data_IF_489023664743
#
_entry.id   IF_489023664743
#
_cell.length_a   1.000
_cell.length_b   1.000
_cell.length_c   1.000
_cell.angle_alpha   90.00
_cell.angle_beta   90.00
_cell.angle_gamma   90.00
#
_symmetry.space_group_name_H-M   'P 1'
#
loop_
_entity.id
_entity.type
_entity.pdbx_description
1 polymer ?
#
# COMPACT_ATOMS: atom_id res chain seq x y z
N UNK A 1 20.44 -3.61 -6.01
CA UNK A 1 19.27 -2.88 -6.91
C UNK A 1 18.94 -3.56 -8.18
N UNK A 2 19.29 -4.70 -9.42
CA UNK A 2 19.14 -5.16 -10.32
C UNK A 2 18.00 -6.19 -10.28
N UNK A 3 17.80 -6.08 -9.34
CA UNK A 3 16.48 -7.66 -8.60
C UNK A 3 15.44 -6.99 -8.19
N UNK A 4 15.32 -5.55 -7.60
CA UNK A 4 14.27 -4.73 -7.38
C UNK A 4 14.02 -3.90 -8.81
N UNK A 5 14.58 -3.50 -9.76
CA UNK A 5 14.17 -2.48 -11.05
C UNK A 5 14.02 -4.06 -11.71
N UNK A 6 14.31 -5.13 -12.17
CA UNK A 6 14.04 -6.47 -12.79
C UNK A 6 12.57 -7.20 -11.99
N UNK A 7 12.26 -7.33 -10.98
CA UNK A 7 11.48 -7.76 -9.82
C UNK A 7 10.03 -7.73 -11.31
N UNK A 8 9.27 -8.76 -11.30
CA UNK A 8 8.04 -9.58 -11.45
C UNK A 8 6.94 -8.32 -10.71
N UNK A 9 7.57 -8.09 -9.68
CA UNK A 9 6.21 -7.19 -9.17
C UNK A 9 7.00 -5.83 -8.93
N UNK A 10 6.09 -4.85 -10.00
CA UNK A 10 6.72 -3.80 -10.06
C UNK A 10 6.63 -2.89 -9.14
N UNK A 11 5.55 -3.09 -7.79
CA UNK A 11 5.29 -2.04 -6.57
C UNK A 11 6.35 -1.94 -5.60
N UNK A 12 7.32 -3.33 -5.51
CA UNK A 12 8.20 -3.89 -4.73
C UNK A 12 8.88 -3.07 -3.86
N UNK A 13 8.07 -2.68 -2.44
CA UNK A 13 8.58 -1.37 -1.61
C UNK A 13 9.19 0.29 -2.21
N UNK A 14 7.86 0.43 -3.11
CA UNK A 14 8.23 1.45 -4.30
C UNK A 14 7.04 3.16 -3.44
N UNK A 15 7.38 3.91 -3.95
CA UNK A 15 6.56 5.16 -4.10
C UNK A 15 5.28 4.65 -4.92
N UNK A 16 4.07 4.74 -4.63
CA UNK A 16 3.25 4.62 -5.34
C UNK A 16 2.40 5.99 -5.55
N UNK A 17 2.11 6.60 -6.92
CA UNK A 17 1.02 8.04 -7.44
C UNK A 17 1.21 7.54 -8.82
N UNK A 18 0.33 8.64 -9.42
CA UNK A 18 -0.61 9.68 -8.73
C UNK A 18 -1.60 9.33 -7.83
N UNK A 19 -1.88 8.34 -8.25
CA UNK A 19 -3.16 7.50 -7.28
C UNK A 19 -3.08 5.98 -6.91
N UNK A 20 -2.90 6.15 -5.62
CA UNK A 20 -2.87 4.48 -4.84
C UNK A 20 -3.80 4.06 -5.17
N UNK A 21 -3.67 2.64 -5.23
CA UNK A 21 -4.83 1.72 -5.13
C UNK A 21 -5.29 1.96 -6.68
N UNK A 22 -6.81 1.21 -7.22
CA UNK A 22 -7.74 1.09 -7.99
C UNK A 22 -8.59 2.64 -8.86
N UNK A 23 -8.52 2.76 -9.83
CA UNK A 23 -9.41 3.59 -10.91
C UNK A 23 -10.24 3.40 -11.61
N UNK A 24 -11.88 2.52 -11.35
CA UNK A 24 -12.56 1.93 -11.98
C UNK A 24 -12.60 2.32 -13.34
N UNK A 25 -11.98 1.45 -14.50
CA UNK A 25 -12.58 1.63 -15.93
C UNK A 25 -11.20 2.33 -16.34
N UNK A 26 -10.62 3.13 -15.47
CA UNK A 26 -9.44 4.21 -14.96
C UNK A 26 -10.02 5.43 -15.73
N UNK A 27 -11.63 5.63 -15.10
CA UNK A 27 -11.95 6.92 -15.64
C UNK A 27 -12.35 7.93 -14.27
N UNK A 28 -12.69 9.38 -14.39
CA UNK A 28 -12.94 9.81 -12.99
C UNK A 28 -13.45 11.35 -13.72
N UNK A 29 -14.21 11.73 -13.11
CA UNK A 29 -15.09 12.85 -13.28
C UNK A 29 -14.36 13.97 -12.08
N UNK A 30 -13.84 15.27 -12.75
CA UNK A 30 -13.57 16.22 -11.81
C UNK A 30 -14.05 17.75 -12.21
N UNK A 31 -14.92 18.06 -11.50
CA UNK A 31 -15.64 19.18 -11.89
C UNK A 31 -16.27 19.17 -13.30
N UNK A 32 -16.71 18.21 -13.23
CA UNK A 32 -17.72 17.78 -15.02
C UNK A 32 -16.51 17.40 -16.14
N UNK A 33 -15.44 17.25 -15.95
CA UNK A 33 -15.01 17.08 -17.00
C UNK A 33 -14.31 15.38 -16.84
N UNK A 34 -14.76 14.68 -17.42
CA UNK A 34 -14.55 13.28 -18.05
C UNK A 34 -12.84 13.03 -18.41
N UNK A 35 -11.87 12.20 -17.16
CA UNK A 35 -10.63 11.96 -17.78
C UNK A 35 -10.16 10.66 -17.20
N UNK A 36 -9.23 10.48 -18.86
CA UNK A 36 -9.69 8.91 -19.29
C UNK A 36 -7.78 8.49 -18.61
N UNK A 37 -7.58 7.33 -17.82
CA UNK A 37 -6.29 7.20 -17.32
C UNK A 37 -5.88 5.91 -18.09
N UNK A 38 -4.59 5.62 -18.10
CA UNK A 38 -3.70 4.27 -18.84
C UNK A 38 -3.97 3.09 -17.59
N UNK A 39 -5.04 1.86 -18.95
CA UNK A 39 -5.25 0.42 -18.01
C UNK A 39 -3.82 -0.11 -17.74
N UNK A 40 -3.69 -0.99 -16.60
CA UNK A 40 -3.04 -1.68 -16.45
C UNK A 40 -3.25 -2.91 -15.42
N UNK A 41 -4.23 -3.08 -14.79
CA UNK A 41 -4.93 -3.72 -13.95
C UNK A 41 -6.20 -4.37 -14.84
N UNK A 42 -6.34 -5.57 -14.99
CA UNK A 42 -7.55 -5.80 -15.77
C UNK A 42 -8.05 -5.04 -16.71
N UNK A 43 -9.78 -4.51 -16.25
CA UNK A 43 -9.78 -3.04 -16.73
C UNK A 43 -9.73 -1.63 -15.68
N UNK A 44 -9.03 -1.82 -15.31
CA UNK A 44 -9.19 -0.61 -14.30
C UNK A 44 -7.48 -0.08 -14.73
N UNK A 45 -7.46 1.10 -14.09
CA UNK A 45 -6.16 1.49 -13.57
C UNK A 45 -5.76 1.22 -12.22
N UNK A 46 -4.68 0.98 -11.72
CA UNK A 46 -4.00 0.61 -10.37
C UNK A 46 -2.46 1.46 -10.44
N UNK A 47 -2.06 1.76 -9.40
CA UNK A 47 -1.11 2.36 -8.80
C UNK A 47 -0.75 3.72 -9.62
N UNK A 48 -1.65 4.35 -10.04
CA UNK A 48 -1.22 5.81 -11.16
C UNK A 48 -0.45 5.04 -12.45
N UNK A 49 -0.80 3.92 -13.51
CA UNK A 49 -0.99 3.62 -14.42
C UNK A 49 0.55 2.34 -14.29
N UNK A 50 0.73 2.19 -15.76
CA UNK A 50 2.16 1.54 -15.73
C UNK A 50 3.69 1.87 -15.78
N UNK A 51 3.59 3.23 -16.27
CA UNK A 51 4.64 4.07 -15.64
C UNK A 51 4.49 4.96 -14.74
N UNK A 52 3.71 4.83 -13.33
CA UNK A 52 2.86 5.71 -12.05
C UNK A 52 4.95 5.69 -11.47
N UNK A 53 4.41 6.23 -10.72
CA UNK A 53 5.91 6.45 -9.61
C UNK A 53 6.78 5.46 -9.27
N UNK A 54 5.88 4.54 -8.90
CA UNK A 54 7.11 3.54 -9.26
C UNK A 54 8.26 2.97 -9.95
N UNK A 55 7.87 3.35 -11.59
CA UNK A 55 8.61 3.32 -12.43
C UNK A 55 9.62 4.64 -13.17
N UNK A 56 9.37 5.51 -12.22
CA UNK A 56 10.06 7.25 -12.70
C UNK A 56 11.48 7.26 -11.98
N UNK A 57 12.33 8.02 -12.33
CA UNK A 57 13.19 8.51 -11.79
C UNK A 57 13.42 9.71 -11.42
N UNK A 58 13.76 9.56 -9.69
CA UNK A 58 13.30 11.10 -9.09
C UNK A 58 14.70 11.62 -8.56
N UNK A 59 14.86 12.88 -8.28
CA UNK A 59 16.05 13.74 -8.17
C UNK A 59 16.15 13.24 -6.79
N UNK A 60 17.29 13.01 -6.24
CA UNK A 60 17.27 13.00 -4.86
C UNK A 60 18.66 13.37 -4.05
N UNK A 61 18.35 14.07 -2.86
CA UNK A 61 19.16 14.59 -2.39
C UNK A 61 19.40 14.45 -0.99
N UNK A 62 20.55 14.19 -0.02
CA UNK A 62 20.59 13.75 1.06
C UNK A 62 20.82 14.85 2.14
N UNK A 63 19.87 15.33 2.79
CA UNK A 63 19.94 16.33 3.73
C UNK A 63 20.48 16.51 5.28
N UNK A 64 20.12 15.27 5.40
CA UNK A 64 21.21 14.90 6.97
C UNK A 64 22.11 13.14 6.63
N UNK A 65 22.33 12.58 7.46
CA UNK A 65 23.05 11.14 7.63
C UNK A 65 21.73 10.30 7.48
N UNK A 66 20.55 10.53 8.06
CA UNK A 66 19.69 9.58 8.47
C UNK A 66 17.89 10.55 7.38
N UNK A 67 18.23 11.52 6.99
CA UNK A 67 17.29 11.77 5.66
C UNK A 67 17.84 12.05 4.55
N UNK A 68 16.65 11.90 3.66
CA UNK A 68 16.66 12.08 2.19
C UNK A 68 15.52 12.33 1.48
N UNK A 69 15.60 13.63 0.90
CA UNK A 69 14.53 14.05 0.00
C UNK A 69 14.57 13.59 -1.44
N UNK A 70 13.33 13.22 -2.04
CA UNK A 70 12.76 13.13 -2.89
C UNK A 70 12.22 13.95 -3.73
N UNK A 71 12.23 14.41 -5.17
CA UNK A 71 11.57 15.48 -5.75
C UNK A 71 11.46 14.53 -7.48
N UNK A 72 9.82 15.13 -7.69
CA UNK A 72 9.28 14.46 -9.28
C UNK A 72 8.14 15.73 -9.17
N UNK A 73 8.36 16.19 -10.55
CA UNK A 73 7.35 16.22 -11.29
C UNK A 73 6.81 15.71 -12.24
N UNK A 74 5.34 15.63 -12.31
CA UNK A 74 4.66 14.49 -12.76
C UNK A 74 4.10 15.87 -13.90
N UNK A 75 4.28 15.73 -15.64
CA UNK A 75 3.66 16.43 -15.95
C UNK A 75 2.16 16.14 -16.51
N UNK A 76 1.47 17.42 -16.93
CA UNK A 76 -0.03 17.56 -17.78
C UNK A 76 0.11 15.91 -18.47
N UNK A 77 -0.96 15.85 -17.99
CA UNK A 77 -1.12 14.44 -19.15
C UNK A 77 -0.11 13.32 -19.01
N UNK A 78 0.39 13.05 -17.99
CA UNK A 78 0.94 11.84 -17.15
C UNK A 78 0.23 10.99 -16.89
N UNK A 79 0.52 9.64 -17.88
CA UNK A 79 -0.92 8.31 -17.46
C UNK A 79 -2.08 9.21 -17.59
N UNK A 80 -2.88 9.89 -18.28
CA UNK A 80 -4.06 10.96 -18.17
C UNK A 80 -4.38 11.41 -16.98
N UNK A 81 -3.58 11.85 -16.01
CA UNK A 81 -4.19 12.80 -15.13
C UNK A 81 -3.91 13.87 -15.64
N UNK A 82 -4.47 14.78 -14.94
CA UNK A 82 -4.68 16.39 -15.44
C UNK A 82 -3.64 17.08 -14.40
N UNK A 83 -3.29 18.48 -15.15
CA UNK A 83 -2.10 19.28 -14.21
C UNK A 83 -0.81 18.93 -14.06
N UNK A 84 0.06 19.19 -14.00
CA UNK A 84 1.57 18.85 -13.45
C UNK A 84 1.18 18.79 -12.21
N UNK A 85 1.82 18.17 -11.70
CA UNK A 85 2.36 17.84 -9.85
C UNK A 85 3.67 17.91 -9.28
N UNK A 86 4.03 18.42 -8.71
CA UNK A 86 5.72 18.80 -7.70
C UNK A 86 5.15 18.34 -6.37
N UNK A 87 5.92 17.24 -6.70
CA UNK A 87 5.71 16.10 -5.65
C UNK A 87 7.49 15.94 -4.63
N UNK A 88 7.19 16.36 -3.57
CA UNK A 88 8.56 16.15 -2.16
C UNK A 88 8.33 15.07 -1.69
N UNK A 89 8.31 13.74 -1.35
CA UNK A 89 9.12 13.03 -0.33
C UNK A 89 10.15 12.80 0.30
N UNK A 90 10.23 13.17 1.55
CA UNK A 90 11.18 12.72 2.99
C UNK A 90 11.20 11.44 3.34
N UNK A 91 12.18 10.75 3.19
CA UNK A 91 12.46 9.83 4.27
C UNK A 91 13.18 9.61 5.37
N UNK A 92 12.66 9.73 6.42
CA UNK A 92 13.99 10.04 7.22
C UNK A 92 13.65 8.32 8.56
N UNK A 93 14.77 8.36 9.19
CA UNK A 93 15.18 7.57 10.03
C UNK A 93 15.55 8.09 11.61
N UNK A 94 14.43 7.44 12.59
CA UNK A 94 14.61 7.82 13.76
C UNK A 94 15.31 6.73 14.51
N UNK A 95 16.08 7.16 14.68
CA UNK A 95 17.31 5.89 15.45
C UNK A 95 16.86 5.23 17.04
N UNK A 96 16.88 6.93 17.51
CA UNK A 96 15.84 6.24 19.10
C UNK A 96 14.54 5.25 19.02
N UNK A 97 14.05 5.67 17.96
CA UNK A 97 12.36 5.08 18.17
C UNK A 97 12.47 3.97 16.97
N UNK A 98 13.73 3.58 16.32
CA UNK A 98 14.00 3.02 15.42
C UNK A 98 13.07 3.22 14.65
N UNK A 99 12.48 3.91 13.75
CA UNK A 99 11.18 3.86 13.45
C UNK A 99 12.04 5.06 11.58
N UNK A 100 11.08 4.31 10.82
CA UNK A 100 10.90 5.35 9.39
C UNK A 100 9.95 6.30 9.68
N UNK A 101 10.25 7.33 8.89
CA UNK A 101 9.00 8.67 8.52
C UNK A 101 9.11 8.74 7.16
N UNK A 102 8.01 8.60 6.25
CA UNK A 102 7.77 9.00 5.23
C UNK A 102 7.16 10.29 5.28
N UNK A 103 7.21 11.25 4.56
CA UNK A 103 6.29 12.07 4.64
C UNK A 103 6.05 12.80 3.27
N UNK A 104 4.97 13.21 2.52
CA UNK A 104 4.68 13.68 1.27
C UNK A 104 4.30 14.84 1.12
N UNK A 105 4.95 15.75 0.11
CA UNK A 105 4.35 17.04 -0.43
C UNK A 105 3.82 16.93 -1.45
N UNK A 106 2.70 17.54 -1.76
CA UNK A 106 2.67 17.79 -3.12
C UNK A 106 1.98 19.46 -3.68
N UNK A 107 2.13 19.70 -4.64
CA UNK A 107 1.30 20.83 -5.54
C UNK A 107 0.92 21.17 -6.70
N UNK A 108 -0.05 21.90 -7.24
CA UNK A 108 -0.43 21.18 -8.48
C UNK A 108 -1.22 22.78 -8.95
N UNK A 109 -0.83 22.73 -10.27
CA UNK A 109 -1.25 24.12 -11.45
C UNK A 109 -2.74 23.97 -11.74
N UNK A 110 -3.40 22.69 -11.39
CA UNK A 110 -4.35 21.89 -11.60
C UNK A 110 -5.06 21.39 -10.92
N UNK A 111 -6.75 21.10 -11.18
CA UNK A 111 -7.40 20.58 -10.61
C UNK A 111 -7.26 18.46 -11.31
N UNK A 112 -6.52 18.08 -10.23
CA UNK A 112 -5.85 16.97 -10.05
C UNK A 112 -6.66 15.72 -8.69
N UNK A 113 -6.32 14.60 -9.03
CA UNK A 113 -6.32 13.46 -7.78
C UNK A 113 -4.97 12.94 -7.56
N UNK A 114 -5.03 13.11 -6.05
CA UNK A 114 -3.83 12.46 -5.70
C UNK A 114 -4.04 11.93 -4.71
N UNK A 115 -3.18 10.03 -4.26
CA UNK A 115 -3.39 9.79 -3.06
C UNK A 115 -2.43 9.00 -3.26
N UNK A 116 -1.37 9.48 -2.30
CA UNK A 116 0.30 9.00 -2.45
C UNK A 116 0.48 8.11 -1.25
N UNK A 117 0.91 7.42 -1.35
CA UNK A 117 1.37 5.71 -0.10
C UNK A 117 2.49 5.28 -0.55
N UNK A 118 3.02 4.45 0.19
CA UNK A 118 4.14 3.71 0.12
C UNK A 118 3.91 1.75 0.04
N UNK A 119 4.84 0.73 -0.83
CA UNK A 119 4.21 -0.15 -0.85
C UNK A 119 5.36 -0.89 -0.53
N UNK A 120 5.59 -1.30 0.75
CA UNK A 120 6.32 -1.56 1.59
C UNK A 120 5.87 -3.31 1.77
N UNK A 121 6.78 -3.69 1.22
CA UNK A 121 6.88 -5.45 1.33
C UNK A 121 7.67 -6.01 2.79
N UNK A 122 6.93 -6.21 3.79
CA UNK A 122 7.41 -6.45 5.07
C UNK A 122 7.39 -8.17 5.12
N UNK A 123 8.20 -8.62 5.75
CA UNK A 123 8.91 -10.14 6.35
C UNK A 123 8.89 -10.02 7.69
N UNK A 124 8.47 -10.08 8.79
CA UNK A 124 8.87 -9.77 10.33
C UNK A 124 10.00 -11.03 10.68
N UNK A 125 9.82 -12.08 9.86
CA UNK A 125 10.69 -13.64 10.45
C UNK A 125 11.58 -13.44 9.12
N UNK A 126 12.23 -12.33 8.74
CA UNK A 126 12.93 -12.50 7.65
C UNK A 126 12.82 -12.83 6.84
N UNK A 127 13.97 -12.97 5.59
CA UNK A 127 14.05 -13.02 4.14
C UNK A 127 14.99 -14.73 4.01
N UNK A 128 14.54 -15.83 3.54
CA UNK A 128 15.38 -16.84 3.48
C UNK A 128 15.20 -17.93 2.12
N UNK A 129 15.95 -18.53 1.77
CA UNK A 129 15.10 -19.20 0.54
C UNK A 129 14.27 -21.29 0.70
N UNK A 130 13.23 -20.84 0.97
CA UNK A 130 12.06 -19.80 0.20
C UNK A 130 12.14 -19.16 1.55
N UNK A 131 11.65 -17.69 1.12
CA UNK A 131 10.71 -17.00 2.36
C UNK A 131 9.25 -17.09 3.31
N UNK A 132 9.70 -17.22 4.30
CA UNK A 132 8.84 -17.80 5.18
C UNK A 132 7.29 -16.90 4.77
N UNK A 133 6.21 -17.85 5.23
CA UNK A 133 5.09 -17.38 4.90
C UNK A 133 4.88 -16.09 5.97
N UNK A 134 3.61 -15.18 5.80
CA UNK A 134 3.47 -14.23 7.00
C UNK A 134 2.51 -15.16 7.63
N UNK A 135 1.50 -15.79 7.77
CA UNK A 135 0.60 -16.87 8.19
C UNK A 135 0.23 -16.81 9.69
N UNK A 136 1.67 -16.59 10.01
CA UNK A 136 1.87 -16.94 11.36
C UNK A 136 2.08 -15.10 12.33
N UNK A 137 2.14 -14.18 11.23
CA UNK A 137 2.02 -13.12 12.03
C UNK A 137 0.70 -12.61 12.69
N UNK A 138 0.78 -12.10 13.52
CA UNK A 138 -0.12 -11.37 15.03
C UNK A 138 -0.26 -9.87 14.23
N UNK A 139 -1.90 -9.82 13.62
CA UNK A 139 -2.28 -8.56 13.25
C UNK A 139 -3.16 -7.76 14.16
N UNK A 140 -3.27 -6.38 14.58
CA UNK A 140 -4.00 -5.74 15.27
C UNK A 140 -4.80 -4.53 14.15
N UNK A 141 -5.68 -4.28 14.01
CA UNK A 141 -6.18 -2.79 12.89
C UNK A 141 -6.95 -2.08 13.91
N UNK A 142 -6.47 -0.60 13.97
CA UNK A 142 -7.13 -0.14 14.42
C UNK A 142 -8.53 0.52 13.88
N UNK A 143 -9.75 -0.20 13.59
CA UNK A 143 -10.69 0.54 12.56
C UNK A 143 -11.72 -0.80 12.87
N UNK A 144 -12.62 -0.37 12.99
CA UNK A 144 -14.38 -0.94 12.85
C UNK A 144 -15.15 -1.44 12.10
N UNK A 145 -14.69 -0.63 10.62
CA UNK A 145 -15.19 -0.66 9.18
C UNK A 145 -14.37 -0.94 8.13
N UNK A 146 -14.40 -1.83 6.82
CA UNK A 146 -13.45 -1.45 5.74
C UNK A 146 -14.03 -1.36 4.33
N UNK A 147 -13.80 -1.00 3.11
CA UNK A 147 -14.41 -1.14 2.10
C UNK A 147 -14.32 -2.36 1.31
N UNK A 148 -15.60 -3.33 1.39
CA UNK A 148 -15.84 -4.24 0.36
C UNK A 148 -15.40 -4.28 -1.05
N UNK A 149 -14.65 -5.12 -1.71
CA UNK A 149 -14.31 -5.04 -2.93
C UNK A 149 -14.96 -5.62 -3.99
N UNK A 150 -15.39 -5.60 -5.25
CA UNK A 150 -16.15 -6.80 -6.05
C UNK A 150 -15.06 -7.77 -6.86
N UNK A 151 -15.32 -8.61 -8.11
CA UNK A 151 -14.09 -9.14 -8.39
C UNK A 151 -13.47 -8.72 -9.08
N UNK A 152 -13.24 -7.32 -9.32
CA UNK A 152 -11.83 -7.15 -9.92
C UNK A 152 -11.45 -5.93 -9.04
N UNK A 153 -11.42 -5.78 -7.63
CA UNK A 153 -11.11 -4.93 -6.42
C UNK A 153 -10.83 -4.04 -6.59
N UNK A 154 -12.11 -3.19 -7.24
CA UNK A 154 -12.57 -2.32 -6.72
C UNK A 154 -13.97 -1.85 -6.13
N UNK A 155 -13.38 -0.87 -5.16
CA UNK A 155 -14.17 -0.64 -3.68
C UNK A 155 -15.81 -0.81 -4.53
N UNK A 156 -17.04 -1.62 -3.60
CA UNK A 156 -18.32 -1.16 -4.05
C UNK A 156 -19.18 0.23 -3.66
N UNK A 157 -18.48 1.32 -3.10
CA UNK A 157 -19.04 1.81 -2.48
C UNK A 157 -19.54 1.56 -0.91
N UNK A 158 -19.98 0.99 -0.61
CA UNK A 158 -19.96 0.23 1.10
C UNK A 158 -19.13 0.48 1.60
N UNK A 159 -19.06 0.81 3.16
CA UNK A 159 -18.39 0.98 4.25
C UNK A 159 -18.89 -0.18 5.53
N UNK A 160 -18.57 -1.34 5.15
CA UNK A 160 -19.15 -2.26 5.88
C UNK A 160 -18.38 -2.88 7.51
N UNK A 161 -19.35 -3.54 8.41
CA UNK A 161 -18.25 -3.62 9.90
C UNK A 161 -17.36 -5.06 9.36
N UNK A 162 -16.40 -4.72 10.64
CA UNK A 162 -15.41 -5.74 10.42
C UNK A 162 -16.13 -6.95 11.58
N UNK A 163 -16.52 -6.23 12.74
CA UNK A 163 -17.41 -7.33 13.29
C UNK A 163 -18.23 -8.28 13.45
N UNK A 164 -17.67 -9.76 13.62
CA UNK A 164 -18.29 -11.06 13.26
C UNK A 164 -17.89 -11.60 11.78
N UNK A 165 -16.74 -11.24 11.26
CA UNK A 165 -16.09 -11.42 10.07
C UNK A 165 -15.16 -11.91 10.02
N UNK A 166 -14.49 -12.51 8.61
CA UNK A 166 -13.17 -12.98 8.82
C UNK A 166 -12.26 -11.70 9.00
N UNK A 167 -12.88 -10.54 8.39
CA UNK A 167 -12.33 -9.34 8.49
C UNK A 167 -11.73 -8.61 9.83
N UNK A 168 -12.38 -8.79 10.85
CA UNK A 168 -12.05 -8.32 12.32
C UNK A 168 -10.95 -8.99 12.38
N UNK A 169 -10.21 -7.82 12.73
CA UNK A 169 -8.74 -7.30 13.10
C UNK A 169 -8.69 -5.87 14.64
N UNK A 170 -9.82 -6.04 15.36
CA UNK A 170 -9.92 -5.01 16.00
C UNK A 170 -9.22 -5.65 17.67
N UNK A 171 -8.96 -6.92 17.58
CA UNK A 171 -7.95 -7.90 18.70
C UNK A 171 -7.47 -8.61 18.09
N UNK A 172 -6.38 -9.13 18.46
CA UNK A 172 -4.79 -9.56 17.76
C UNK A 172 -5.78 -11.21 17.43
N UNK A 173 -5.06 -11.22 16.02
CA UNK A 173 -5.67 -12.29 15.05
C UNK A 173 -3.78 -12.66 14.45
N UNK A 174 -4.15 -13.85 14.04
CA UNK A 174 -2.64 -14.65 12.93
C UNK A 174 -3.55 -14.49 12.07
N UNK A 175 -3.02 -13.93 10.89
CA UNK A 175 -3.40 -13.56 9.11
C UNK A 175 -3.91 -14.63 9.06
N UNK A 176 -3.17 -16.15 9.25
CA UNK A 176 -3.57 -17.28 8.76
C UNK A 176 -4.72 -18.10 9.18
N UNK A 177 -4.87 -17.58 10.35
CA UNK A 177 -6.27 -18.46 10.77
C UNK A 177 -7.63 -18.11 10.14
N UNK A 178 -7.73 -17.08 9.28
CA UNK A 178 -8.68 -16.54 8.69
C UNK A 178 -8.84 -16.99 6.89
N UNK A 179 -7.35 -16.24 6.58
CA UNK A 179 -7.20 -16.28 5.34
C UNK A 179 -7.91 -17.20 4.21
N UNK A 180 -8.36 -17.86 4.34
CA UNK A 180 -8.76 -19.41 3.92
C UNK A 180 -10.34 -19.10 3.61
N UNK A 181 -10.87 -19.02 4.76
CA UNK A 181 -12.14 -18.78 5.08
C UNK A 181 -13.28 -18.50 3.92
N UNK A 182 -14.57 -19.47 3.37
CA UNK A 182 -14.92 -19.05 2.34
C UNK A 182 -16.03 -17.63 2.45
N UNK A 183 -15.56 -16.97 2.60
CA UNK A 183 -15.79 -15.45 2.72
C UNK A 183 -15.71 -14.50 1.63
N UNK A 184 -16.92 -14.15 0.71
CA UNK A 184 -16.60 -13.55 -0.40
C UNK A 184 -15.52 -12.87 -0.76
N UNK A 185 -15.66 -11.48 0.45
CA UNK A 185 -14.01 -11.10 0.14
C UNK A 185 -12.99 -11.17 0.15
N UNK A 186 -12.72 -12.87 1.61
CA UNK A 186 -11.09 -13.32 0.98
C UNK A 186 -10.92 -14.01 -0.24
N UNK A 187 -12.32 -13.98 -0.90
CA UNK A 187 -12.25 -15.10 -2.06
C UNK A 187 -12.25 -14.15 -3.26
N UNK A 188 -13.17 -12.73 -3.46
CA UNK A 188 -12.17 -11.64 -4.24
C UNK A 188 -10.96 -11.20 -4.23
N UNK A 189 -10.40 -11.25 -2.90
CA UNK A 189 -8.75 -10.46 -2.71
C UNK A 189 -8.18 -11.55 -2.82
N UNK A 190 -8.54 -12.55 -3.13
CA UNK A 190 -7.61 -14.06 -3.14
C UNK A 190 -6.72 -14.34 -1.79
N UNK A 191 -6.94 -13.98 -0.80
CA UNK A 191 -6.93 -13.45 0.75
C UNK A 191 -7.02 -12.33 1.34
N UNK A 192 -6.36 -11.21 2.51
CA UNK A 192 -7.03 -9.89 2.61
C UNK A 192 -5.85 -9.24 1.77
N UNK A 193 -7.24 -8.25 1.22
CA UNK A 193 -6.09 -7.00 -0.11
C UNK A 193 -7.51 -6.32 -0.37
N UNK A 194 -7.81 -5.06 1.36
CA UNK A 194 -8.71 -4.37 1.40
C UNK A 194 -8.18 -3.75 2.36
N UNK A 195 -9.39 -2.14 2.06
CA UNK A 195 -9.12 -0.67 2.89
C UNK A 195 -9.61 -1.01 4.09
N UNK A 196 -8.81 -0.53 5.36
CA UNK A 196 -9.80 -0.36 6.82
C UNK A 196 -9.99 1.19 7.14
N UNK A 197 -10.78 0.89 7.29
CA UNK A 197 -11.34 2.68 7.71
C UNK A 197 -11.25 2.56 8.98
N UNK A 198 -10.06 3.58 9.19
CA UNK A 198 -9.38 3.98 10.96
C UNK A 198 -10.43 4.74 11.49
N UNK A 199 -10.04 3.86 12.92
CA UNK A 199 -10.55 4.88 13.64
C UNK A 199 -9.71 6.15 14.04
N UNK A 200 -9.69 7.51 13.27
CA UNK A 200 -9.01 8.14 14.13
C UNK A 200 -9.60 9.44 14.80
N UNK A 201 -8.89 9.79 16.03
CA UNK A 201 -9.22 10.81 16.87
C UNK A 201 -9.54 12.06 16.35
N UNK A 202 -9.09 12.84 15.32
CA UNK A 202 -9.38 13.61 14.30
C UNK A 202 -8.79 13.79 12.69
N UNK A 203 -10.00 14.23 12.07
CA UNK A 203 -9.20 14.13 10.58
C UNK A 203 -7.73 15.07 10.73
N UNK A 204 -6.97 13.77 10.22
CA UNK A 204 -5.04 14.35 9.68
C UNK A 204 -4.01 14.03 10.83
N UNK A 205 -4.78 13.26 11.98
CA UNK A 205 -3.87 13.18 13.25
C UNK A 205 -2.87 11.80 13.07
N UNK A 206 -1.71 12.20 13.35
CA UNK A 206 -1.31 10.77 13.06
C UNK A 206 -0.98 9.92 14.19
N UNK A 207 -2.32 8.75 13.36
CA UNK A 207 -2.80 8.09 14.84
C UNK A 207 -2.26 6.45 14.74
N UNK A 208 -2.29 5.23 15.56
CA UNK A 208 -2.20 4.32 15.44
C UNK A 208 -2.68 3.28 14.30
N UNK A 209 -2.67 2.82 13.09
CA UNK A 209 -3.27 2.61 12.60
C UNK A 209 -3.66 0.70 12.61
N UNK A 210 -2.20 0.23 12.40
CA UNK A 210 -1.87 -1.24 13.03
C UNK A 210 -0.62 -1.71 13.35
N UNK A 211 -0.83 -2.54 14.04
CA UNK A 211 0.42 -3.42 15.05
C UNK A 211 0.59 -4.81 13.83
N UNK A 212 1.61 -5.33 13.55
CA UNK A 212 2.06 -7.11 13.27
C UNK A 212 3.20 -7.06 14.21
N UNK A 213 2.85 -8.24 14.87
CA UNK A 213 3.95 -9.21 15.67
C UNK A 213 4.44 -10.57 14.97
N UNK A 214 5.68 -10.91 14.55
CA UNK A 214 6.15 -12.38 14.65
C UNK A 214 6.76 -13.10 15.43
N UNK A 215 5.98 -13.98 16.58
CA UNK A 215 6.20 -14.54 16.99
C UNK A 215 7.65 -15.53 17.65
N UNK A 216 8.14 -15.98 16.09
CA UNK A 216 9.92 -16.62 16.57
C UNK A 216 10.45 -15.75 16.00
N UNK A 217 10.54 -14.65 15.68
CA UNK A 217 11.86 -13.37 15.41
C UNK A 217 11.77 -12.48 16.94
N UNK A 218 10.01 -12.85 17.42
CA UNK A 218 10.06 -11.70 18.37
C UNK A 218 9.77 -10.23 17.76
N UNK A 219 9.92 -10.05 16.42
CA UNK A 219 9.88 -8.29 15.94
C UNK A 219 8.46 -8.17 15.91
N UNK A 220 8.06 -6.94 16.42
CA UNK A 220 6.64 -6.01 16.04
C UNK A 220 7.42 -4.81 15.37
N UNK A 221 6.17 -4.27 14.33
CA UNK A 221 6.07 -3.67 13.61
C UNK A 221 5.12 -2.60 14.07
N UNK A 222 4.79 -1.51 14.47
CA UNK A 222 3.48 -0.75 14.10
C UNK A 222 3.59 0.34 12.99
N UNK A 223 2.29 0.80 13.22
CA UNK A 223 2.05 1.79 11.75
C UNK A 223 1.19 2.49 11.93
N UNK A 224 1.75 3.64 12.29
CA UNK A 224 0.98 5.13 12.30
C UNK A 224 0.87 5.92 10.68
N UNK A 225 -0.39 6.37 10.56
CA UNK A 225 -0.53 7.31 9.42
C UNK A 225 -1.62 8.49 9.79
N UNK A 226 -1.47 9.57 9.00
CA UNK A 226 -2.55 10.94 9.00
C UNK A 226 -3.32 10.44 7.99
N UNK A 227 -3.40 9.21 7.53
CA UNK A 227 -4.86 8.81 6.20
C UNK A 227 -5.83 8.19 6.92
N UNK A 228 -6.26 8.25 6.01
CA UNK A 228 -8.28 7.87 6.56
C UNK A 228 -8.16 6.70 6.76
N UNK A 229 -7.52 5.58 6.07
CA UNK A 229 -7.24 4.18 5.44
C UNK A 229 -5.95 4.02 5.13
N UNK A 230 -6.11 2.46 5.86
CA UNK A 230 -4.96 1.29 5.50
C UNK A 230 -5.10 0.26 4.68
N UNK A 231 -4.73 0.25 3.55
CA UNK A 231 -4.68 -0.74 2.91
C UNK A 231 -3.94 -2.06 3.40
N UNK A 232 -4.36 -3.18 4.02
CA UNK A 232 -3.73 -4.70 3.89
C UNK A 232 -3.73 -5.59 2.98
N UNK A 233 -2.60 -5.93 2.88
CA UNK A 233 -2.28 -6.83 1.45
C UNK A 233 -1.63 -7.56 1.96
N UNK A 234 -1.71 -8.83 1.89
CA UNK A 234 -1.46 -10.29 2.66
C UNK A 234 -0.23 -11.35 1.24
N UNK A 235 0.76 -10.53 0.55
CA UNK A 235 1.09 -10.54 -0.46
C UNK A 235 0.38 -12.15 -1.48
N UNK A 236 -0.44 -12.01 -2.42
CA UNK A 236 -1.54 -13.18 -2.65
C UNK A 236 -0.94 -13.66 -3.87
N UNK A 237 -0.09 -12.36 -4.43
CA UNK A 237 0.03 -12.64 -5.64
C UNK A 237 1.49 -12.74 -6.05
N UNK A 238 2.48 -12.62 -4.82
CA UNK A 238 3.99 -13.26 -5.06
C UNK A 238 3.97 -14.90 -5.47
N UNK A 239 4.89 -15.15 -6.64
CA UNK A 239 4.60 -15.65 -7.36
C UNK A 239 5.89 -16.69 -7.18
N UNK A 240 7.03 -17.01 -6.26
CA UNK A 240 7.98 -17.16 -6.19
C UNK A 240 9.17 -16.98 -6.70
N UNK A 241 9.02 -15.64 -7.74
CA UNK A 241 10.58 -15.05 -7.75
C UNK A 241 11.53 -14.73 -7.30
N UNK A 242 12.84 -14.96 -7.50
CA UNK A 242 13.94 -14.74 -6.95
C UNK A 242 14.40 -13.30 -6.67
N UNK A 243 14.74 -13.15 -5.57
CA UNK A 243 15.28 -11.66 -5.03
C UNK A 243 16.95 -11.77 -4.90
N UNK A 244 16.94 -10.92 -3.56
CA UNK A 244 18.24 -10.81 -3.43
C UNK A 244 19.05 -11.59 -2.34
N UNK A 245 20.31 -12.25 -2.62
CA UNK A 245 21.13 -13.38 -2.14
C UNK A 245 20.84 -14.60 -2.24
N UNK A 246 19.64 -14.66 -3.02
CA UNK A 246 18.69 -16.21 -4.06
C UNK A 246 17.68 -16.34 -3.05
N UNK A 247 17.00 -15.62 -2.13
CA UNK A 247 15.36 -15.70 -1.55
C UNK A 247 15.01 -15.63 -3.10
N UNK A 248 13.79 -16.59 -2.12
CA UNK A 248 12.24 -16.63 -3.40
C UNK A 248 11.48 -16.23 -2.57
N UNK A 249 10.30 -15.72 -3.07
CA UNK A 249 9.28 -14.88 -2.35
C UNK A 249 7.63 -15.64 -3.18
N UNK A 250 7.65 -16.76 -2.33
CA UNK A 250 6.28 -17.34 -2.73
C UNK A 250 4.68 -16.29 -2.19
N UNK A 251 3.79 -17.10 -2.57
CA UNK A 251 2.88 -16.28 -2.12
C UNK A 251 2.68 -15.99 -0.72
N UNK A 252 2.24 -15.20 -0.13
CA UNK A 252 2.17 -14.54 1.60
C UNK A 252 3.38 -14.60 1.75
N UNK A 253 4.58 -14.19 1.29
CA UNK A 253 5.82 -14.14 2.15
C UNK A 253 5.92 -12.89 2.46
N UNK A 254 4.82 -12.28 2.03
CA UNK A 254 5.12 -10.38 2.60
C UNK A 254 3.58 -9.89 3.10
N UNK A 255 3.95 -8.88 3.77
CA UNK A 255 2.74 -7.95 4.63
C UNK A 255 2.76 -6.53 3.96
N UNK A 256 1.99 -5.71 3.89
CA UNK A 256 1.79 -4.38 3.07
C UNK A 256 0.89 -3.71 3.86
N UNK A 257 1.33 -2.55 4.47
CA UNK A 257 0.33 -1.78 4.89
C UNK A 257 0.23 -0.52 4.17
N UNK A 258 -0.89 -0.25 3.41
CA UNK A 258 -0.50 0.89 2.63
C UNK A 258 -1.48 2.04 3.06
N UNK A 259 -0.67 3.54 3.66
CA UNK A 259 -1.77 4.05 3.96
C UNK A 259 -2.49 5.08 2.98
N UNK A 260 -3.65 5.39 3.01
CA UNK A 260 -4.08 5.98 1.92
C UNK A 260 -5.71 6.45 2.12
N UNK A 261 -6.19 7.24 1.56
CA UNK A 261 -7.92 7.89 0.97
C UNK A 261 -8.69 6.75 0.77
N UNK A 262 -9.66 6.52 0.68
CA UNK A 262 -10.51 5.62 0.29
C UNK A 262 -11.96 5.88 -0.19
#
# INVERSE_FOLDING_TARGET
IDHVVNSPEPFLSTTIGRYGNRIAKGKFTLYGEEHELTINNGPNSLHGGPTGFHARVWDADQLAENIIQFNYVSADGEEGFPGNLEVEMVYRLEEEENALVIEYRATTDKATVVNLTNHGFFNLAGISNPTPTIENNIVTINANFYTPIDEVSIPTGEVAKVEGTPMDFTTPHTVGERINDKFQQLINGAGYDHCYVLNKIETGSLDLAATCFEPNSGRTMEVYTTEAGVQLYTGNWLNGFEGAHGATFPARSAICFEAQCF
#
